data_IF_349993371702
#
_entry.id   IF_349993371702
#
_cell.length_a   1.000
_cell.length_b   1.000
_cell.length_c   1.000
_cell.angle_alpha   90.00
_cell.angle_beta   90.00
_cell.angle_gamma   90.00
#
_symmetry.space_group_name_H-M   'P 1'
#
loop_
_entity.id
_entity.type
_entity.pdbx_description
1 polymer ?
#
# COMPACT_ATOMS: atom_id res chain seq x y z
N UNK A 1 9.61 25.25 -24.11
CA UNK A 1 9.31 23.46 -24.65
C UNK A 1 10.46 22.40 -24.00
N UNK A 2 10.01 21.22 -23.75
CA UNK A 2 10.82 20.34 -23.60
C UNK A 2 10.81 19.30 -24.79
N UNK A 3 12.18 19.30 -25.01
CA UNK A 3 12.30 18.11 -26.21
C UNK A 3 12.08 16.92 -25.76
N UNK A 4 12.00 15.75 -26.73
CA UNK A 4 11.95 13.77 -26.05
C UNK A 4 13.34 13.57 -25.95
N UNK A 5 14.56 14.36 -26.49
CA UNK A 5 15.99 14.01 -26.43
C UNK A 5 16.65 14.38 -25.14
N UNK A 6 16.20 14.91 -23.85
CA UNK A 6 16.88 15.63 -22.83
C UNK A 6 16.95 14.31 -22.03
N UNK A 7 18.46 13.95 -21.15
CA UNK A 7 18.27 13.06 -20.55
C UNK A 7 18.03 13.48 -19.36
N UNK A 8 17.47 14.91 -19.00
CA UNK A 8 16.96 15.02 -18.09
C UNK A 8 15.66 14.43 -17.92
N UNK A 9 14.90 14.29 -18.88
CA UNK A 9 13.77 14.14 -18.81
C UNK A 9 13.63 12.27 -18.72
N UNK A 10 14.71 11.66 -19.24
CA UNK A 10 14.89 10.46 -18.74
C UNK A 10 15.09 9.99 -17.50
N UNK A 11 15.96 10.85 -16.97
CA UNK A 11 16.23 10.83 -15.55
C UNK A 11 14.81 10.87 -14.97
N UNK A 12 13.87 11.79 -15.08
CA UNK A 12 12.93 12.09 -14.20
C UNK A 12 11.86 10.96 -14.25
N UNK A 13 11.66 10.39 -15.75
CA UNK A 13 11.12 9.23 -15.91
C UNK A 13 11.54 7.96 -15.34
N UNK A 14 12.79 7.66 -15.61
CA UNK A 14 13.14 6.78 -14.78
C UNK A 14 12.98 6.71 -12.95
N UNK A 15 13.36 7.71 -12.50
CA UNK A 15 12.90 8.54 -11.09
C UNK A 15 11.68 8.18 -10.63
N UNK A 16 10.57 8.55 -11.37
CA UNK A 16 9.11 8.00 -11.07
C UNK A 16 8.97 6.57 -11.46
N UNK A 17 9.40 5.98 -12.51
CA UNK A 17 8.88 4.56 -12.07
C UNK A 17 9.90 3.76 -10.97
N UNK A 18 11.20 4.42 -10.55
CA UNK A 18 11.39 3.58 -9.10
C UNK A 18 10.57 4.08 -7.67
N UNK A 19 10.32 5.24 -7.86
CA UNK A 19 9.36 5.86 -6.51
C UNK A 19 8.20 4.94 -7.26
N UNK A 20 7.12 5.07 -8.17
CA UNK A 20 6.27 3.99 -8.61
C UNK A 20 6.54 2.28 -7.93
N UNK A 21 7.36 1.87 -7.92
CA UNK A 21 7.97 0.37 -7.88
C UNK A 21 7.78 0.58 -6.06
N UNK A 22 9.01 1.59 -5.44
CA UNK A 22 8.76 1.70 -3.75
C UNK A 22 7.74 1.45 -2.96
N UNK A 23 6.49 2.50 -3.76
CA UNK A 23 5.27 2.85 -3.27
C UNK A 23 4.51 1.06 -3.71
N UNK A 24 4.87 0.29 -4.56
CA UNK A 24 3.53 -0.72 -5.02
C UNK A 24 4.37 -1.87 -3.95
N UNK A 25 5.70 -1.88 -4.15
CA UNK A 25 6.74 -2.79 -3.16
C UNK A 25 6.21 -2.36 -1.46
N UNK A 26 6.04 -1.37 -1.16
CA UNK A 26 5.67 -1.01 0.62
C UNK A 26 3.95 -1.66 0.47
N UNK A 27 3.40 -1.27 -0.40
CA UNK A 27 1.98 -1.67 -0.02
C UNK A 27 2.26 -3.32 -0.16
N UNK A 28 2.45 -4.24 -0.82
CA UNK A 28 3.01 -5.66 -0.87
C UNK A 28 3.19 -6.11 0.42
N UNK A 29 4.16 -5.42 1.10
CA UNK A 29 5.17 -5.83 2.34
C UNK A 29 3.64 -5.96 3.50
N UNK A 30 2.95 -4.57 3.44
CA UNK A 30 1.71 -4.42 4.30
C UNK A 30 0.82 -5.10 4.64
N UNK A 31 0.83 -5.59 3.41
CA UNK A 31 -0.36 -6.59 2.58
C UNK A 31 0.18 -8.43 2.71
N UNK A 32 0.97 -8.47 2.57
CA UNK A 32 1.74 -9.87 2.56
C UNK A 32 2.38 -10.52 4.47
N UNK A 33 3.17 -9.48 4.35
CA UNK A 33 3.62 -9.59 5.47
C UNK A 33 3.16 -8.95 7.09
N UNK A 34 3.10 -7.51 7.03
CA UNK A 34 2.50 -7.07 8.29
C UNK A 34 1.13 -7.65 8.72
N UNK A 35 -0.15 -7.92 7.57
CA UNK A 35 -0.87 -8.22 7.99
C UNK A 35 -1.96 -9.85 7.41
N UNK A 36 -0.90 -10.34 6.23
CA UNK A 36 -1.33 -11.68 5.83
C UNK A 36 -0.88 -12.74 7.02
N UNK A 37 0.18 -12.70 7.29
CA UNK A 37 1.08 -13.66 7.88
C UNK A 37 0.89 -14.09 9.49
N UNK A 38 0.30 -12.53 10.02
CA UNK A 38 -0.52 -12.97 11.42
C UNK A 38 -2.16 -13.41 11.58
N UNK A 39 -2.60 -13.00 10.24
CA UNK A 39 -4.41 -13.42 10.46
C UNK A 39 -4.28 -14.73 9.57
N UNK A 40 -3.91 -15.06 8.76
CA UNK A 40 -3.61 -16.52 8.09
C UNK A 40 -4.85 -16.75 7.77
N UNK A 41 -4.75 -17.50 6.63
CA UNK A 41 -6.43 -18.25 6.26
C UNK A 41 -7.68 -18.55 6.64
N UNK A 42 -7.65 -18.94 8.43
CA UNK A 42 -9.24 -18.85 8.88
C UNK A 42 -8.18 -18.61 10.89
N UNK A 43 -9.47 -18.62 11.57
CA UNK A 43 -9.04 -17.98 12.92
C UNK A 43 -8.33 -19.10 13.78
N UNK A 44 -8.51 -20.68 12.95
CA UNK A 44 -7.65 -21.32 13.43
C UNK A 44 -5.98 -21.73 13.03
N UNK A 45 -6.17 -21.24 12.20
CA UNK A 45 -4.76 -20.76 11.60
C UNK A 45 -4.09 -19.21 12.16
N UNK A 46 -4.67 -18.50 12.18
CA UNK A 46 -3.88 -17.36 13.02
C UNK A 46 -2.83 -17.19 14.06
N UNK A 47 -2.20 -16.69 13.80
CA UNK A 47 -0.80 -16.70 14.39
C UNK A 47 -0.17 -14.93 14.67
N UNK A 48 -1.06 -14.45 16.06
CA UNK A 48 -0.77 -12.94 16.15
C UNK A 48 0.60 -12.64 16.99
N UNK A 49 1.46 -13.46 16.97
CA UNK A 49 2.69 -13.66 17.20
C UNK A 49 3.59 -13.14 16.00
N UNK A 50 2.76 -13.35 15.03
CA UNK A 50 3.84 -13.04 14.18
C UNK A 50 3.89 -11.55 13.71
N UNK A 51 2.97 -10.89 14.07
CA UNK A 51 2.73 -9.63 14.06
C UNK A 51 4.41 -8.84 14.35
N UNK A 52 4.73 -7.99 13.43
CA UNK A 52 5.85 -7.02 13.64
C UNK A 52 5.45 -6.43 15.31
N UNK A 53 6.33 -6.12 16.10
CA UNK A 53 6.17 -6.05 17.19
C UNK A 53 4.99 -5.96 17.92
N UNK A 54 4.53 -7.61 17.93
CA UNK A 54 3.76 -7.85 18.66
C UNK A 54 3.22 -8.05 20.21
N UNK A 55 4.76 -7.47 20.97
CA UNK A 55 5.19 -7.82 22.61
C UNK A 55 4.66 -6.16 22.64
N UNK A 56 4.96 -5.40 22.01
CA UNK A 56 4.54 -3.77 22.37
C UNK A 56 3.49 -3.28 21.88
N UNK A 57 2.64 -4.32 21.21
CA UNK A 57 0.86 -3.99 20.55
C UNK A 57 1.77 -2.17 19.14
N UNK A 58 2.41 -2.81 18.75
CA UNK A 58 3.06 -1.49 17.83
C UNK A 58 2.52 -2.02 16.33
N UNK A 59 2.18 -2.85 15.89
CA UNK A 59 2.13 -3.46 14.76
C UNK A 59 1.08 -2.50 13.84
N UNK A 60 0.37 -2.26 14.50
CA UNK A 60 -0.90 -1.39 13.49
C UNK A 60 -0.76 -0.08 13.55
N UNK A 61 -0.20 0.61 14.82
CA UNK A 61 0.45 1.89 14.49
C UNK A 61 1.55 2.05 13.37
N UNK A 62 2.46 1.26 13.15
CA UNK A 62 3.50 0.91 12.22
C UNK A 62 2.80 0.52 11.15
N UNK A 63 1.90 -0.22 10.91
CA UNK A 63 1.19 -0.06 9.86
C UNK A 63 0.49 1.58 9.26
N UNK A 64 -0.03 2.20 10.32
CA UNK A 64 -0.38 3.23 10.13
C UNK A 64 0.54 4.15 9.20
N UNK A 65 1.50 4.37 10.15
CA UNK A 65 2.73 4.84 9.54
C UNK A 65 3.20 4.69 8.10
N UNK A 66 3.17 3.41 8.08
CA UNK A 66 3.66 3.11 6.48
C UNK A 66 2.67 3.43 5.37
N UNK A 67 1.25 2.88 6.02
CA UNK A 67 0.85 3.38 4.57
C UNK A 67 0.18 5.55 4.56
N UNK A 68 0.53 5.76 5.54
CA UNK A 68 0.73 7.54 5.20
C UNK A 68 1.97 7.77 4.74
N UNK A 69 2.83 7.29 4.89
CA UNK A 69 4.14 7.14 4.19
C UNK A 69 4.29 7.11 2.50
N UNK A 70 3.01 6.23 2.60
CA UNK A 70 2.87 5.84 1.10
C UNK A 70 2.20 6.88 0.79
N UNK A 71 0.80 7.27 1.45
CA UNK A 71 0.00 8.36 0.32
C UNK A 71 0.73 9.78 0.47
N UNK A 72 1.76 10.21 1.29
CA UNK A 72 2.03 11.41 1.40
C UNK A 72 3.57 10.84 0.27
N UNK A 73 4.15 10.12 0.19
CA UNK A 73 4.62 9.81 -1.53
C UNK A 73 3.96 9.74 -2.50
N UNK A 74 2.79 9.10 -2.53
CA UNK A 74 1.93 9.68 -3.79
C UNK A 74 1.79 11.24 -4.34
N UNK A 75 1.20 11.44 -2.81
CA UNK A 75 1.02 13.25 -3.21
C UNK A 75 2.18 13.83 -3.85
N UNK A 76 3.23 13.76 -3.30
CA UNK A 76 4.37 14.59 -3.48
C UNK A 76 5.05 13.91 -5.02
N UNK A 77 4.98 12.95 -5.03
CA UNK A 77 5.54 12.10 -6.42
C UNK A 77 4.47 12.16 -7.71
N UNK A 78 3.27 12.09 -7.37
CA UNK A 78 2.37 11.33 -8.61
C UNK A 78 1.50 12.63 -8.43
N UNK A 79 0.92 12.94 -7.95
CA UNK A 79 -0.19 13.51 -7.48
C UNK A 79 -0.76 14.96 -8.71
N UNK A 80 0.14 15.63 -8.68
CA UNK A 80 0.36 16.76 -9.82
C UNK A 80 0.45 16.42 -10.99
N UNK A 81 1.10 15.17 -11.21
CA UNK A 81 1.11 14.85 -12.55
C UNK A 81 -0.58 14.52 -12.96
N UNK A 82 -1.60 13.61 -12.20
CA UNK A 82 -2.47 13.33 -12.29
C UNK A 82 -3.42 14.56 -12.39
N UNK A 83 -3.39 15.75 -12.32
CA UNK A 83 -4.03 16.27 -11.97
C UNK A 83 -5.42 16.39 -12.96
N UNK A 84 -6.65 16.37 -12.41
CA UNK A 84 -8.56 16.60 -13.21
C UNK A 84 -8.27 15.07 -13.31
N UNK A 85 -7.09 13.74 -13.40
CA UNK A 85 -7.80 12.66 -13.62
C UNK A 85 -8.43 11.86 -12.92
N UNK A 86 -9.11 10.69 -13.09
CA UNK A 86 -10.59 9.88 -12.94
C UNK A 86 -9.10 9.34 -11.70
N UNK A 87 -8.29 8.41 -12.03
CA UNK A 87 -7.55 8.15 -11.07
C UNK A 87 -6.62 8.61 -9.74
N UNK A 88 -6.63 10.12 -9.74
CA UNK A 88 -6.12 10.79 -8.84
C UNK A 88 -7.44 10.47 -7.52
N UNK A 89 -8.54 11.12 -7.77
CA UNK A 89 -9.30 10.93 -6.41
C UNK A 89 -9.72 9.42 -6.25
N UNK A 90 -9.61 8.50 -7.23
CA UNK A 90 -9.76 7.08 -6.74
C UNK A 90 -8.83 6.30 -5.28
N UNK A 91 -7.62 6.90 -6.18
CA UNK A 91 -6.33 6.34 -5.23
C UNK A 91 -6.62 7.40 -3.99
N UNK A 92 -6.74 8.54 -4.08
CA UNK A 92 -7.09 9.37 -2.85
C UNK A 92 -8.10 8.99 -1.61
N UNK A 93 -9.42 8.34 -2.38
CA UNK A 93 -10.02 8.30 -1.79
C UNK A 93 -9.84 6.54 -1.63
N UNK A 94 -9.44 5.59 -2.04
CA UNK A 94 -8.72 4.32 -1.63
C UNK A 94 -7.77 4.28 -0.50
N UNK A 95 -7.17 5.51 -0.26
CA UNK A 95 -5.75 5.61 0.97
C UNK A 95 -6.79 6.01 2.43
N UNK A 96 -7.86 7.22 1.85
CA UNK A 96 -8.30 7.56 3.02
C UNK A 96 -9.24 6.16 3.61
N UNK A 97 -10.23 5.37 2.62
CA UNK A 97 -11.00 4.07 2.95
C UNK A 97 -10.07 3.45 3.74
N UNK A 98 -8.88 3.06 3.46
CA UNK A 98 -8.25 1.83 4.22
C UNK A 98 -7.49 2.74 5.97
N UNK A 99 -7.26 3.61 5.48
CA UNK A 99 -7.11 4.54 7.05
C UNK A 99 -7.98 4.24 7.68
N UNK A 100 -9.19 4.94 7.43
CA UNK A 100 -10.57 4.23 7.70
C UNK A 100 -10.64 3.23 8.84
N UNK A 101 -10.59 2.16 7.75
CA UNK A 101 -10.66 1.07 8.49
C UNK A 101 -10.03 0.29 9.10
N UNK A 102 -8.59 0.57 9.06
CA UNK A 102 -7.14 0.93 9.93
C UNK A 102 -7.78 1.48 11.46
N UNK A 103 -8.46 2.63 11.18
CA UNK A 103 -8.81 3.29 12.89
C UNK A 103 -9.89 2.63 12.84
N UNK A 104 -10.53 1.44 12.82
CA UNK A 104 -11.83 0.76 13.07
C UNK A 104 -10.84 -0.40 14.16
N UNK A 105 -9.92 -0.45 14.58
CA UNK A 105 -9.25 -1.81 14.44
C UNK A 105 -8.77 -1.37 16.07
N UNK A 106 -9.43 -1.58 17.27
CA UNK A 106 -8.96 -1.47 18.77
C UNK A 106 -8.36 -2.26 19.16
N UNK A 107 -8.52 -3.67 18.69
CA UNK A 107 -7.59 -4.36 19.67
C UNK A 107 -5.95 -3.94 19.39
N UNK A 108 -4.92 -4.54 19.65
CA UNK A 108 -3.59 -5.36 18.96
C UNK A 108 -3.64 -6.10 18.13
N UNK A 109 -2.88 -6.02 17.13
CA UNK A 109 -3.00 -6.90 15.90
C UNK A 109 -3.37 -8.70 16.64
N UNK A 110 -2.27 -8.82 17.10
CA UNK A 110 -2.19 -9.49 17.69
C UNK A 110 -3.01 -10.77 18.46
N UNK A 111 -4.04 -9.85 18.91
CA UNK A 111 -5.42 -10.17 19.46
C UNK A 111 -6.60 -10.44 18.29
N UNK A 112 -6.66 -8.94 17.77
CA UNK A 112 -7.38 -8.92 16.78
C UNK A 112 -7.40 -9.70 15.51
N UNK A 113 -6.63 -10.75 15.05
CA UNK A 113 -6.55 -11.53 14.06
C UNK A 113 -7.17 -12.68 14.11
N UNK A 114 -7.49 -12.87 15.67
CA UNK A 114 -8.60 -14.00 16.11
C UNK A 114 -9.71 -13.85 16.36
N UNK A 115 -10.04 -12.33 16.72
CA UNK A 115 -11.63 -11.74 17.27
C UNK A 115 -12.18 -11.47 16.29
N UNK A 116 -13.87 -12.46 16.19
CA UNK A 116 -14.56 -12.79 15.41
C UNK A 116 -14.94 -11.30 14.56
N UNK A 117 -15.31 -9.95 15.40
CA UNK A 117 -15.47 -8.38 14.36
C UNK A 117 -14.36 -8.10 14.10
N UNK A 118 -12.99 -8.05 14.55
CA UNK A 118 -11.85 -7.13 14.55
C UNK A 118 -10.94 -7.80 13.00
N UNK A 119 -11.05 -9.09 13.38
CA UNK A 119 -11.10 -10.38 12.41
C UNK A 119 -11.54 -9.48 10.69
N UNK A 120 -12.49 -9.34 10.78
CA UNK A 120 -13.48 -8.62 9.81
C UNK A 120 -13.01 -7.73 8.93
N UNK A 121 -12.57 -6.94 10.05
CA UNK A 121 -11.99 -5.14 9.55
C UNK A 121 -10.62 -5.47 8.98
N UNK A 122 -9.88 -5.85 9.73
CA UNK A 122 -8.39 -6.85 8.81
C UNK A 122 -8.94 -7.30 7.07
N UNK A 123 -9.71 -8.29 7.28
CA UNK A 123 -10.12 -8.69 6.45
C UNK A 123 -10.38 -7.51 4.92
N UNK A 124 -11.25 -6.68 5.56
CA UNK A 124 -11.74 -5.53 4.88
C UNK A 124 -10.45 -4.63 4.40
N UNK A 125 -9.95 -4.35 5.34
CA UNK A 125 -8.38 -3.81 5.26
C UNK A 125 -7.68 -4.23 4.39
N UNK A 126 -7.13 -5.31 4.19
CA UNK A 126 -6.52 -6.21 3.27
C UNK A 126 -7.07 -5.72 1.54
N UNK A 127 -8.78 -6.25 1.32
CA UNK A 127 -8.65 -6.13 0.18
C UNK A 127 -8.98 -4.39 -0.37
N UNK A 128 -9.36 -3.78 0.09
CA UNK A 128 -8.84 -2.29 0.11
C UNK A 128 -7.62 -1.79 -0.19
N UNK A 129 -6.38 -2.33 0.29
CA UNK A 129 -5.13 -2.26 0.36
C UNK A 129 -4.49 -3.11 -1.28
N UNK A 130 -4.81 -4.01 -1.41
CA UNK A 130 -5.37 -4.57 -2.67
C UNK A 130 -5.26 -4.58 -3.69
N UNK A 131 -6.82 -3.81 -3.50
CA UNK A 131 -7.30 -2.59 -4.32
C UNK A 131 -6.55 -1.16 -4.57
N UNK A 132 -6.13 -0.92 -4.44
CA UNK A 132 -4.94 0.40 -3.90
C UNK A 132 -3.93 0.00 -4.64
N UNK A 133 -3.55 -1.00 -4.09
CA UNK A 133 -2.26 -1.72 -5.01
C UNK A 133 -2.49 -2.08 -6.73
N UNK A 134 -3.66 -2.46 -6.93
CA UNK A 134 -3.36 -2.59 -8.44
C UNK A 134 -4.73 -1.01 -8.89
N UNK A 135 -4.90 -0.58 -8.29
CA UNK A 135 -5.18 1.45 -9.37
C UNK A 135 -3.63 1.71 -9.44
N UNK A 136 -3.22 1.75 -8.12
CA UNK A 136 -1.12 2.27 -8.67
C UNK A 136 -0.77 1.56 -9.57
N UNK A 137 -0.95 0.25 -9.92
CA UNK A 137 -0.37 -0.62 -10.75
C UNK A 137 -0.53 -0.79 -12.27
N UNK A 138 -1.92 -0.48 -12.43
CA UNK A 138 -2.60 0.17 -13.59
C UNK A 138 -2.89 0.99 -13.90
N UNK A 139 -3.92 1.96 -13.60
CA UNK A 139 -4.01 3.28 -13.51
C UNK A 139 -3.41 4.42 -13.87
N UNK A 140 -2.25 4.27 -12.49
CA UNK A 140 -1.37 5.39 -12.40
C UNK A 140 -0.27 5.30 -12.86
N UNK A 141 -0.04 3.87 -13.49
CA UNK A 141 0.82 3.55 -14.38
C UNK A 141 0.67 4.35 -15.84
N UNK A 142 -0.18 3.62 -16.40
CA UNK A 142 -0.75 3.74 -17.71
C UNK A 142 -0.89 5.52 -17.67
N UNK A 143 -1.68 6.33 -16.82
CA UNK A 143 -1.64 7.41 -16.84
C UNK A 143 -0.33 8.24 -17.26
N UNK A 144 0.53 7.75 -16.45
CA UNK A 144 2.00 8.39 -16.47
C UNK A 144 3.15 7.76 -17.46
N UNK A 145 2.43 6.68 -18.16
CA UNK A 145 3.16 6.20 -19.17
C UNK A 145 4.52 5.11 -18.53
N UNK A 146 4.40 4.80 -17.33
CA UNK A 146 5.47 4.66 -16.55
C UNK A 146 5.25 3.13 -16.67
N UNK A 147 6.13 2.42 -16.25
CA UNK A 147 5.84 0.22 -15.73
C UNK A 147 6.40 0.34 -14.58
N UNK A 148 5.86 -0.34 -14.21
CA UNK A 148 6.13 -1.35 -13.16
C UNK A 148 7.10 -2.25 -13.47
N UNK A 149 8.88 -1.85 -12.80
CA UNK A 149 9.59 -2.48 -13.35
C UNK A 149 9.66 -4.39 -12.23
N UNK A 150 10.58 -4.84 -12.76
CA UNK A 150 10.56 -6.17 -12.19
C UNK A 150 11.64 -6.10 -10.81
N UNK A 151 10.18 -6.39 -9.88
CA UNK A 151 10.02 -6.20 -8.18
C UNK A 151 10.88 -7.57 -7.65
N UNK A 152 11.83 -7.41 -6.48
CA UNK A 152 12.74 -8.59 -5.49
C UNK A 152 11.60 -9.62 -5.27
N UNK A 153 10.28 -9.43 -5.27
CA UNK A 153 9.66 -10.01 -4.73
C UNK A 153 8.79 -11.18 -5.47
N UNK A 154 8.53 -10.88 -6.87
CA UNK A 154 8.12 -11.40 -7.85
C UNK A 154 9.01 -12.79 -8.66
N UNK A 155 10.32 -12.64 -8.03
CA UNK A 155 11.46 -13.03 -9.02
C UNK A 155 11.83 -14.49 -7.88
N UNK A 156 11.46 -14.99 -6.82
CA UNK A 156 11.47 -16.78 -6.57
C UNK A 156 10.38 -17.19 -6.25
#
# INVERSE_FOLDING_TARGET
>A
NPAPDNPLYASSQALAGQLLNSLHTELELILTQKLAQPLGSSPAKANGKRAEGWRSSSALPAIEVNLQACQDLYRLAFASMLADSAPAAQIEAAFEQALTTLSQIVLPLSRAVSDTGQRELIIKLQQQLAQLKQLIARDLAETLGLSLGFNSLDGD
#
